data_IF_751129227246
#
_entry.id   IF_751129227246
#
_cell.length_a   1.000
_cell.length_b   1.000
_cell.length_c   1.000
_cell.angle_alpha   90.00
_cell.angle_beta   90.00
_cell.angle_gamma   90.00
#
_symmetry.space_group_name_H-M   'P 1'
#
loop_
_entity.id
_entity.type
_entity.pdbx_description
1 polymer ?
#
# COMPACT_ATOMS: atom_id res chain seq x y z
N UNK A 1 -40.28 -27.63 4.12
CA UNK A 1 -38.71 -28.08 4.27
C UNK A 1 -38.14 -26.61 5.02
N UNK A 2 -37.55 -26.66 6.04
CA UNK A 2 -37.12 -25.59 6.46
C UNK A 2 -35.59 -24.87 6.07
N UNK A 3 -35.93 -24.19 5.84
CA UNK A 3 -34.98 -23.19 5.39
C UNK A 3 -33.82 -23.44 6.71
N UNK A 4 -32.39 -24.34 6.49
CA UNK A 4 -31.80 -24.44 7.66
C UNK A 4 -30.38 -23.64 7.13
N UNK A 5 -30.22 -22.46 8.14
CA UNK A 5 -29.04 -21.93 8.32
C UNK A 5 -28.23 -21.83 7.45
N UNK A 6 -28.09 -20.37 6.76
CA UNK A 6 -26.94 -19.47 6.26
C UNK A 6 -26.05 -18.70 7.48
N UNK A 7 -26.08 -19.45 8.68
CA UNK A 7 -25.05 -18.85 9.62
C UNK A 7 -23.79 -18.81 8.98
N UNK A 8 -23.22 -17.90 8.84
CA UNK A 8 -21.31 -17.84 8.14
C UNK A 8 -21.35 -19.06 9.01
N UNK A 9 -20.42 -20.10 8.68
CA UNK A 9 -19.73 -21.09 9.52
C UNK A 9 -17.88 -20.47 9.81
N UNK A 10 -17.99 -20.30 10.94
CA UNK A 10 -16.97 -19.34 10.88
C UNK A 10 -15.55 -20.15 11.70
N UNK A 11 -14.22 -19.89 11.18
CA UNK A 11 -13.58 -18.99 10.52
C UNK A 11 -13.68 -19.02 9.18
N UNK A 12 -13.76 -18.20 8.45
CA UNK A 12 -14.16 -17.72 6.73
C UNK A 12 -13.54 -16.99 6.01
N UNK A 13 -13.02 -17.59 5.28
CA UNK A 13 -12.16 -16.12 4.23
C UNK A 13 -13.18 -15.11 3.28
N UNK A 14 -12.08 -14.10 3.51
CA UNK A 14 -12.59 -13.11 2.84
C UNK A 14 -11.51 -12.07 2.31
N UNK A 15 -12.19 -11.24 1.64
CA UNK A 15 -10.84 -10.04 0.88
C UNK A 15 -10.92 -8.82 1.15
N UNK A 16 -10.29 -7.96 1.38
CA UNK A 16 -10.30 -6.61 0.70
C UNK A 16 -10.64 -6.29 -0.10
N UNK A 17 -11.74 -4.66 -0.11
CA UNK A 17 -12.65 -4.76 -1.49
C UNK A 17 -12.19 -3.07 -1.46
N UNK A 18 -11.64 -2.30 -0.18
CA UNK A 18 -11.42 -1.31 -0.65
C UNK A 18 -9.86 -0.96 -0.64
N UNK A 19 -9.33 0.21 -1.37
CA UNK A 19 -7.90 0.30 -1.64
C UNK A 19 -6.71 0.19 -0.83
N UNK A 20 -7.48 0.56 0.75
CA UNK A 20 -6.57 0.31 1.93
C UNK A 20 -7.60 0.47 3.29
N UNK A 21 -7.73 -0.74 3.87
CA UNK A 21 -8.74 -1.01 5.16
C UNK A 21 -7.69 -0.90 6.14
N UNK A 22 -8.06 -0.28 6.75
CA UNK A 22 -7.73 0.38 8.44
C UNK A 22 -7.93 -0.68 9.68
N UNK A 23 -6.92 -1.25 10.03
CA UNK A 23 -7.59 -2.55 10.47
C UNK A 23 -7.99 -1.74 12.66
N UNK A 24 -8.74 -2.02 13.11
CA UNK A 24 -9.32 -1.58 14.38
C UNK A 24 -8.85 -2.42 15.31
N UNK A 25 -8.06 -1.84 16.51
CA UNK A 25 -8.19 -2.25 17.81
C UNK A 25 -9.87 -3.05 18.29
N UNK A 26 -10.76 -2.03 18.33
CA UNK A 26 -12.10 -2.60 18.02
C UNK A 26 -13.05 -2.04 17.82
N UNK A 27 -14.67 -2.82 17.59
CA UNK A 27 -15.86 -1.47 16.69
C UNK A 27 -15.90 -0.46 17.25
N UNK A 28 -15.22 -0.29 18.45
CA UNK A 28 -15.71 0.93 19.19
C UNK A 28 -14.74 2.03 19.25
N UNK A 29 -13.39 1.75 18.55
CA UNK A 29 -12.18 2.47 18.60
C UNK A 29 -12.28 3.73 17.01
N UNK A 30 -13.28 3.79 16.43
CA UNK A 30 -12.84 4.55 15.70
C UNK A 30 -13.75 5.95 16.11
N UNK A 31 -13.75 7.55 16.15
CA UNK A 31 -13.78 8.06 15.98
C UNK A 31 -15.32 9.16 15.12
N UNK A 32 -15.79 9.81 15.48
CA UNK A 32 -17.00 10.35 14.06
C UNK A 32 -15.51 10.88 13.66
N UNK A 33 -14.83 11.85 13.73
CA UNK A 33 -14.39 12.25 12.51
C UNK A 33 -13.26 10.88 11.33
N UNK A 34 -12.80 9.77 11.73
CA UNK A 34 -12.84 8.78 11.10
C UNK A 34 -13.69 7.65 10.04
N UNK A 35 -14.86 8.27 10.26
CA UNK A 35 -16.21 7.93 9.47
C UNK A 35 -15.19 7.62 7.34
N UNK A 36 -14.53 8.58 6.97
CA UNK A 36 -14.02 8.62 5.72
C UNK A 36 -13.01 6.88 6.08
N UNK A 37 -12.10 6.60 6.98
CA UNK A 37 -11.59 5.38 6.85
C UNK A 37 -12.57 4.04 6.81
N UNK A 38 -13.98 4.19 7.11
CA UNK A 38 -14.81 3.28 7.71
C UNK A 38 -15.76 2.93 6.57
N UNK A 39 -15.89 3.39 5.10
CA UNK A 39 -16.56 2.97 4.10
C UNK A 39 -15.98 1.98 3.16
N UNK A 40 -17.16 1.29 2.75
CA UNK A 40 -17.46 0.62 1.76
C UNK A 40 -16.62 1.64 0.12
N UNK A 41 -16.39 0.53 -0.57
CA UNK A 41 -15.98 0.99 -2.08
C UNK A 41 -17.73 0.69 -2.84
N UNK A 42 -17.74 1.83 -3.26
CA UNK A 42 -18.97 1.72 -3.74
C UNK A 42 -19.02 1.61 -5.76
N UNK A 43 -19.41 0.68 -5.99
CA UNK A 43 -19.12 0.10 -7.83
C UNK A 43 -20.24 0.66 -8.55
N UNK A 44 -21.37 1.33 -8.08
CA UNK A 44 -22.62 2.01 -8.92
C UNK A 44 -21.87 3.50 -9.19
N UNK A 45 -22.41 3.90 -10.63
CA UNK A 45 -22.32 5.06 -11.06
C UNK A 45 -22.79 6.55 -10.84
N UNK A 46 -23.45 7.64 -10.95
CA UNK A 46 -23.89 8.15 -10.13
C UNK A 46 -25.67 8.17 -10.10
N UNK A 47 -26.25 7.31 -8.87
CA UNK A 47 -27.51 6.49 -8.89
C UNK A 47 -28.41 8.13 -9.05
N UNK A 48 -28.93 8.53 -9.73
CA UNK A 48 -30.32 9.65 -9.24
C UNK A 48 -31.09 9.31 -8.21
N UNK A 49 -30.51 9.34 -6.79
CA UNK A 49 -31.30 9.64 -5.47
C UNK A 49 -32.80 10.70 -6.16
N UNK A 50 -33.14 10.34 -6.02
CA UNK A 50 -35.12 11.21 -5.84
C UNK A 50 -35.03 11.66 -4.29
N UNK A 51 -34.48 13.06 -4.31
CA UNK A 51 -34.48 13.45 -2.84
C UNK A 51 -36.06 13.93 -2.86
N UNK A 52 -37.24 13.64 -2.01
CA UNK A 52 -38.23 14.33 -1.89
C UNK A 52 -38.03 15.89 -0.93
N UNK A 53 -38.26 17.00 -2.01
CA UNK A 53 -37.78 17.99 -1.01
C UNK A 53 -39.44 18.82 -0.77
N UNK A 54 -39.16 18.68 0.39
CA UNK A 54 -40.61 19.46 1.39
C UNK A 54 -39.74 21.01 1.79
N UNK A 55 -40.06 22.15 1.58
CA UNK A 55 -39.59 23.14 1.48
C UNK A 55 -40.35 23.49 3.10
N UNK A 56 -39.94 24.68 3.88
CA UNK A 56 -39.79 26.38 3.51
C UNK A 56 -38.96 26.74 4.82
N UNK A 57 -38.08 27.61 4.52
CA UNK A 57 -38.35 29.30 5.13
C UNK A 57 -37.76 29.47 6.38
N UNK A 58 -36.41 29.80 6.96
CA UNK A 58 -36.87 31.00 6.50
C UNK A 58 -34.77 32.00 7.20
N UNK A 59 -34.69 33.00 6.09
CA UNK A 59 -33.49 34.23 6.84
C UNK A 59 -32.20 34.02 7.59
N UNK A 60 -31.20 34.00 7.39
CA UNK A 60 -30.09 34.91 7.72
C UNK A 60 -28.63 34.81 7.94
N UNK A 61 -27.81 34.22 6.48
CA UNK A 61 -26.47 34.14 7.32
C UNK A 61 -25.89 34.32 6.16
N UNK A 62 -24.01 35.11 5.46
CA UNK A 62 -23.86 35.25 4.77
C UNK A 62 -23.02 34.00 3.85
N UNK A 63 -23.08 33.94 2.69
CA UNK A 63 -22.31 33.12 1.99
C UNK A 63 -21.28 32.43 2.24
N UNK A 64 -21.09 31.00 2.68
CA UNK A 64 -20.42 30.24 2.63
C UNK A 64 -20.27 29.40 1.17
N UNK A 65 -19.04 29.59 0.64
CA UNK A 65 -18.20 29.01 -0.48
C UNK A 65 -19.20 27.88 -0.63
N UNK A 66 -20.15 27.89 -1.02
CA UNK A 66 -20.63 26.30 -1.67
C UNK A 66 -19.04 25.85 -2.67
N UNK A 67 -19.09 24.59 -2.13
CA UNK A 67 -18.21 23.78 -2.95
C UNK A 67 -18.90 23.12 -3.51
N UNK A 68 -18.73 22.33 -4.99
CA UNK A 68 -19.19 21.64 -5.80
C UNK A 68 -19.26 19.89 -5.09
N UNK A 69 -20.29 19.58 -4.96
CA UNK A 69 -20.61 18.18 -4.58
C UNK A 69 -20.16 17.55 -5.23
N UNK A 70 -19.25 17.49 -6.69
CA UNK A 70 -18.99 16.72 -7.92
C UNK A 70 -17.39 16.00 -7.74
N UNK A 71 -16.45 16.21 -6.46
CA UNK A 71 -15.47 15.65 -6.30
C UNK A 71 -15.76 14.86 -5.40
N UNK A 72 -15.69 13.05 -5.54
CA UNK A 72 -15.06 12.38 -4.73
C UNK A 72 -14.76 12.01 -3.59
N UNK A 73 -14.43 13.21 -3.08
CA UNK A 73 -12.97 13.77 -1.77
C UNK A 73 -13.93 13.18 -0.64
N UNK A 74 -15.13 12.09 -0.53
CA UNK A 74 -16.11 12.17 0.56
C UNK A 74 -15.67 11.13 1.19
N UNK A 75 -14.57 10.12 1.14
CA UNK A 75 -14.17 8.69 1.66
C UNK A 75 -13.06 8.26 1.25
N UNK A 76 -12.53 7.13 1.92
CA UNK A 76 -11.53 6.58 1.57
C UNK A 76 -10.17 7.01 2.31
N UNK A 77 -9.18 6.54 2.58
CA UNK A 77 -7.72 6.99 3.07
C UNK A 77 -7.45 7.86 3.06
N UNK A 78 -7.78 8.93 1.85
CA UNK A 78 -7.07 10.60 1.23
C UNK A 78 -7.82 11.16 2.32
N UNK A 79 -9.54 10.90 2.06
CA UNK A 79 -10.33 11.81 2.85
C UNK A 79 -10.14 11.70 4.34
N UNK A 80 -10.13 10.59 4.90
CA UNK A 80 -9.45 10.69 6.03
C UNK A 80 -8.63 11.28 6.66
N UNK A 81 -7.39 10.98 5.44
CA UNK A 81 -5.62 11.92 6.39
C UNK A 81 -6.34 13.22 6.15
N UNK A 82 -6.68 13.70 5.34
CA UNK A 82 -7.20 14.97 4.86
C UNK A 82 -7.84 15.74 6.01
N UNK A 83 -8.84 14.74 6.45
CA UNK A 83 -9.38 15.24 8.02
C UNK A 83 -8.83 15.16 9.47
N UNK A 84 -7.59 14.77 8.95
CA UNK A 84 -6.72 14.72 10.71
C UNK A 84 -5.96 16.11 11.21
N UNK A 85 -5.66 16.50 11.91
CA UNK A 85 -4.67 16.95 12.81
C UNK A 85 -3.84 16.44 13.09
N UNK A 86 -2.48 17.17 13.28
CA UNK A 86 -1.56 16.13 14.10
C UNK A 86 -2.22 15.38 15.52
N UNK A 87 -2.51 16.27 16.46
CA UNK A 87 -3.40 15.52 17.42
C UNK A 87 -4.17 14.72 17.57
N UNK A 88 -5.09 14.81 16.16
CA UNK A 88 -6.11 13.48 15.77
C UNK A 88 -4.68 12.10 15.57
N UNK A 89 -4.25 12.08 14.61
CA UNK A 89 -2.82 11.20 14.45
C UNK A 89 -2.58 10.75 15.57
N UNK A 90 -2.17 11.76 16.93
CA UNK A 90 -1.54 11.38 17.50
C UNK A 90 -1.82 10.48 18.43
N UNK A 91 -3.46 10.44 18.92
CA UNK A 91 -4.63 9.86 19.16
C UNK A 91 -4.96 8.31 18.86
N UNK A 92 -4.23 8.10 17.69
CA UNK A 92 -4.60 7.07 16.86
C UNK A 92 -3.55 5.95 17.57
N UNK A 93 -2.52 6.48 18.02
CA UNK A 93 -1.96 5.42 18.96
C UNK A 93 -2.00 5.82 20.42
N UNK A 94 -1.69 6.63 20.98
CA UNK A 94 -2.21 7.02 22.31
C UNK A 94 -3.00 6.54 23.07
N UNK A 95 -4.32 6.32 22.15
CA UNK A 95 -5.54 5.62 22.55
C UNK A 95 -5.51 4.10 21.98
N UNK A 96 -4.44 3.76 21.19
CA UNK A 96 -4.32 2.34 20.87
C UNK A 96 -5.60 2.20 20.11
N UNK A 97 -6.27 2.95 18.93
CA UNK A 97 -7.31 3.18 18.34
C UNK A 97 -7.26 1.84 16.95
N UNK A 98 -5.53 1.98 16.54
CA UNK A 98 -5.68 1.16 15.16
C UNK A 98 -4.47 0.11 15.29
N UNK A 99 -4.66 -0.77 14.47
CA UNK A 99 -3.47 -2.21 14.67
C UNK A 99 -2.70 -1.87 13.45
N UNK A 100 -2.90 -2.09 12.14
CA UNK A 100 -2.28 -1.79 11.07
C UNK A 100 -3.31 -1.44 10.01
N UNK A 101 -2.82 -1.95 8.75
CA UNK A 101 -3.76 -1.81 7.30
C UNK A 101 -3.33 -2.99 6.66
N UNK A 102 -4.80 -3.30 5.59
CA UNK A 102 -4.67 -4.23 4.67
C UNK A 102 -4.93 -3.36 3.63
N UNK A 103 -4.26 -3.83 2.34
CA UNK A 103 -4.07 -3.65 1.07
C UNK A 103 -5.27 -3.92 0.10
N UNK A 104 -6.34 -3.64 -0.80
CA UNK A 104 -7.08 -4.17 -1.66
C UNK A 104 -6.38 -5.53 -1.82
N UNK A 105 -7.43 -5.90 -2.39
CA UNK A 105 -7.63 -7.83 -2.96
C UNK A 105 -6.60 -8.85 -1.61
N UNK A 106 -6.10 -8.18 -0.14
CA UNK A 106 -5.80 -8.71 0.50
C UNK A 106 -6.61 -10.04 0.88
N UNK A 107 -6.20 -11.53 0.86
CA UNK A 107 -7.13 -11.96 1.87
C UNK A 107 -6.83 -11.96 3.42
N UNK A 108 -8.27 -12.36 4.18
CA UNK A 108 -8.06 -12.34 5.55
C UNK A 108 -8.68 -13.31 5.82
N UNK A 109 -9.04 -13.63 7.69
CA UNK A 109 -9.69 -14.87 8.01
C UNK A 109 -9.96 -14.25 8.89
N UNK A 110 -11.63 -13.89 8.78
CA UNK A 110 -12.83 -14.05 9.69
C UNK A 110 -13.43 -14.86 10.61
N UNK A 111 -13.16 -14.53 11.96
CA UNK A 111 -13.70 -15.15 12.70
C UNK A 111 -14.75 -15.01 13.65
N UNK A 112 -15.80 -13.87 13.39
CA UNK A 112 -16.54 -13.58 13.82
C UNK A 112 -17.32 -12.39 13.25
N UNK A 113 -18.47 -12.23 13.41
CA UNK A 113 -19.02 -11.03 12.71
C UNK A 113 -20.05 -10.36 14.18
N UNK A 114 -19.81 -9.14 14.05
CA UNK A 114 -20.73 -8.39 15.27
C UNK A 114 -20.73 -7.00 14.46
N UNK A 115 -22.01 -6.41 14.67
CA UNK A 115 -22.73 -5.32 14.55
C UNK A 115 -22.50 -4.42 13.42
N UNK A 116 -22.32 -5.75 11.99
CA UNK A 116 -21.46 -4.80 11.13
C UNK A 116 -19.91 -4.97 10.95
N UNK A 117 -19.17 -5.64 11.83
CA UNK A 117 -18.02 -5.40 11.98
C UNK A 117 -17.31 -6.99 12.14
N UNK A 118 -15.90 -7.20 11.39
CA UNK A 118 -15.58 -8.80 10.98
C UNK A 118 -13.92 -8.31 12.37
N UNK A 119 -14.12 -9.84 13.23
CA UNK A 119 -12.59 -10.09 13.44
C UNK A 119 -12.35 -10.55 12.64
N UNK A 120 -10.84 -10.44 12.39
CA UNK A 120 -9.82 -10.56 11.31
C UNK A 120 -8.67 -11.08 11.85
N UNK A 121 -7.90 -12.29 10.98
CA UNK A 121 -6.61 -12.69 11.07
C UNK A 121 -5.86 -11.69 9.73
N UNK A 122 -4.58 -10.75 9.51
CA UNK A 122 -4.07 -11.12 8.05
C UNK A 122 -2.95 -11.85 7.83
N UNK A 123 -3.31 -13.29 7.41
CA UNK A 123 -1.76 -13.96 7.17
C UNK A 123 -0.55 -14.00 6.91
N UNK A 124 -0.97 -12.64 5.80
CA UNK A 124 0.68 -12.04 4.99
C UNK A 124 1.31 -10.84 5.89
N UNK A 125 0.45 -10.65 7.25
CA UNK A 125 1.44 -10.23 8.43
C UNK A 125 1.04 -10.73 9.42
N UNK A 126 2.92 -11.70 9.85
CA UNK A 126 3.04 -12.11 10.85
C UNK A 126 3.15 -11.61 11.89
N UNK A 127 2.39 -11.95 12.71
CA UNK A 127 2.69 -11.40 14.65
C UNK A 127 2.27 -12.56 15.38
N UNK A 128 3.01 -12.28 16.59
CA UNK A 128 3.28 -13.26 17.99
C UNK A 128 1.43 -12.88 18.41
N UNK A 129 0.55 -12.19 18.09
CA UNK A 129 -1.02 -11.89 18.57
C UNK A 129 -1.93 -13.01 18.36
N UNK A 130 -1.44 -13.64 17.25
CA UNK A 130 -2.54 -14.37 16.61
C UNK A 130 -1.79 -15.03 16.04
N UNK A 131 -1.60 -17.07 15.61
CA UNK A 131 -0.46 -18.09 14.80
C UNK A 131 -1.48 -17.55 13.00
N UNK A 132 -2.49 -17.51 13.05
CA UNK A 132 -2.85 -17.46 12.12
C UNK A 132 -2.57 -15.95 10.66
N UNK A 133 -1.93 -14.88 11.83
CA UNK A 133 -1.44 -13.60 10.89
C UNK A 133 -1.80 -12.02 12.05
N UNK A 134 -1.93 -10.90 11.67
CA UNK A 134 -1.93 -9.82 12.48
C UNK A 134 -3.46 -9.90 12.99
N UNK A 135 -4.01 -9.52 13.83
CA UNK A 135 -5.49 -9.60 14.15
C UNK A 135 -6.12 -7.74 14.27
N UNK A 136 -7.94 -8.01 14.44
CA UNK A 136 -7.85 -7.12 14.72
C UNK A 136 -9.44 -6.84 13.94
N UNK A 137 -10.15 -5.61 13.93
CA UNK A 137 -11.34 -4.97 13.27
C UNK A 137 -11.23 -4.48 12.05
N UNK A 138 -12.45 -4.75 11.15
CA UNK A 138 -12.55 -4.36 10.06
C UNK A 138 -14.13 -3.74 9.61
N UNK A 139 -14.76 -2.90 9.39
CA UNK A 139 -15.93 -2.82 8.99
C UNK A 139 -16.27 -3.95 8.00
N UNK A 140 -17.22 -5.02 7.75
CA UNK A 140 -17.65 -5.92 7.29
C UNK A 140 -18.16 -5.13 5.87
N UNK A 141 -18.93 -3.83 5.44
CA UNK A 141 -18.48 -3.86 3.84
C UNK A 141 -17.53 -3.23 3.29
N UNK A 142 -16.41 -3.23 4.46
CA UNK A 142 -15.12 -3.93 3.67
C UNK A 142 -14.41 -4.83 3.07
N UNK A 143 -14.99 -5.82 2.92
CA UNK A 143 -14.96 -7.35 2.98
C UNK A 143 -15.71 -8.24 2.15
N UNK A 144 -15.27 -8.44 0.90
CA UNK A 144 -16.01 -9.75 0.30
C UNK A 144 -16.05 -10.78 0.65
N UNK A 145 -16.82 -11.84 0.30
CA UNK A 145 -16.81 -13.27 0.29
C UNK A 145 -15.47 -13.69 -0.47
N UNK A 146 -14.45 -14.62 0.33
CA UNK A 146 -13.34 -15.59 -0.96
C UNK A 146 -13.48 -16.69 -0.55
N UNK A 147 -13.59 -17.60 -1.88
CA UNK A 147 -13.39 -19.34 -1.72
C UNK A 147 -12.00 -19.61 -0.48
N UNK A 148 -12.18 -20.59 0.04
CA UNK A 148 -10.50 -20.90 0.67
C UNK A 148 -9.87 -21.46 -0.39
N UNK A 149 -10.41 -22.26 -1.71
CA UNK A 149 -9.77 -22.45 -2.42
C UNK A 149 -8.92 -21.20 -3.78
N UNK A 150 -9.40 -20.10 -3.56
CA UNK A 150 -9.27 -18.53 -3.45
C UNK A 150 -7.91 -18.18 -2.81
N UNK A 151 -8.53 -18.11 -1.70
CA UNK A 151 -7.52 -17.14 -0.59
C UNK A 151 -6.34 -18.56 -0.54
N UNK A 152 -6.07 -19.45 -0.31
CA UNK A 152 -4.48 -20.77 -0.66
C UNK A 152 -3.98 -20.45 -1.55
N UNK A 153 -4.42 -20.07 -3.02
CA UNK A 153 -3.92 -19.08 -4.19
C UNK A 153 -3.47 -18.17 -3.65
N UNK A 154 -3.95 -16.91 -3.43
CA UNK A 154 -3.62 -15.79 -3.31
C UNK A 154 -2.18 -15.70 -2.40
N UNK A 155 -2.66 -16.33 -1.32
CA UNK A 155 -1.43 -15.82 -0.21
C UNK A 155 -0.23 -17.40 -0.97
N UNK A 156 0.11 -17.54 -2.03
CA UNK A 156 1.19 -18.64 -2.18
C UNK A 156 1.46 -20.20 -1.25
N UNK A 157 0.39 -20.36 -0.40
CA UNK A 157 0.14 -21.73 0.23
C UNK A 157 -0.63 -22.86 -0.08
N UNK A 158 -0.89 -22.49 -1.08
CA UNK A 158 -0.83 -24.13 -2.22
C UNK A 158 0.32 -24.34 -2.42
N UNK A 159 0.90 -25.03 -1.68
CA UNK A 159 1.70 -26.23 -2.27
C UNK A 159 0.97 -27.27 -3.74
N UNK A 160 1.90 -28.09 -3.88
CA UNK A 160 0.91 -28.47 -5.05
C UNK A 160 0.32 -29.64 -4.99
N UNK A 161 -0.90 -29.48 -4.88
CA UNK A 161 -2.19 -30.35 -5.27
C UNK A 161 -2.37 -31.21 -6.10
N UNK A 162 -2.18 -32.42 -6.75
CA UNK A 162 -2.00 -32.56 -7.65
C UNK A 162 -2.72 -32.62 -8.88
N UNK A 163 -3.25 -31.57 -9.75
CA UNK A 163 -3.93 -31.41 -10.28
C UNK A 163 -4.75 -29.35 -10.22
N UNK A 164 -4.00 -29.44 -9.40
CA UNK A 164 -4.08 -27.51 -9.35
C UNK A 164 -4.10 -26.85 -10.32
N UNK A 165 -4.37 -26.31 -11.17
CA UNK A 165 -3.61 -25.08 -11.86
C UNK A 165 -2.60 -24.37 -11.28
N UNK A 166 -1.22 -24.12 -11.72
CA UNK A 166 -0.35 -23.05 -11.53
C UNK A 166 -0.87 -21.95 -11.22
N UNK A 167 -0.60 -21.18 -10.19
CA UNK A 167 -1.48 -19.95 -9.64
C UNK A 167 -0.99 -19.13 -10.49
N UNK A 168 -1.64 -18.12 -10.99
CA UNK A 168 -1.38 -16.73 -11.98
C UNK A 168 -0.37 -16.09 -11.93
N UNK A 169 0.71 -15.34 -12.50
CA UNK A 169 1.93 -14.55 -12.59
C UNK A 169 0.53 -13.23 -11.98
N UNK A 170 0.60 -12.10 -10.94
CA UNK A 170 0.33 -11.64 -10.35
C UNK A 170 0.89 -10.13 -11.11
N UNK A 171 0.11 -9.31 -11.19
CA UNK A 171 0.34 -7.33 -11.11
C UNK A 171 0.35 -6.91 -9.80
N UNK A 172 1.93 -6.40 -9.32
CA UNK A 172 2.25 -5.87 -7.97
C UNK A 172 2.77 -4.51 -8.77
N UNK A 173 1.86 -3.25 -7.86
CA UNK A 173 1.67 -1.92 -7.81
C UNK A 173 3.61 -1.46 -7.61
N UNK A 174 4.12 -0.90 -8.17
CA UNK A 174 5.14 -0.52 -8.19
C UNK A 174 5.49 1.33 -7.72
N UNK A 175 4.22 1.92 -8.84
CA UNK A 175 4.29 2.98 -8.57
C UNK A 175 3.68 3.83 -6.93
N UNK A 176 3.74 4.73 -6.32
CA UNK A 176 3.04 5.24 -5.30
C UNK A 176 1.80 4.90 -5.09
N UNK A 177 1.29 5.02 -5.81
CA UNK A 177 -0.21 4.48 -5.87
C UNK A 177 -0.47 4.66 -7.54
N UNK A 178 -1.43 3.71 -7.98
CA UNK A 178 -1.93 3.66 -9.34
C UNK A 178 -3.53 3.62 -9.44
N UNK A 179 -4.12 4.09 -10.54
CA UNK A 179 -5.50 3.81 -11.15
C UNK A 179 -5.32 2.44 -11.80
N UNK A 180 -7.00 1.94 -11.04
CA UNK A 180 -7.60 0.57 -10.96
C UNK A 180 -8.31 0.92 -11.78
N UNK A 181 -9.24 0.87 -13.08
CA UNK A 181 -10.28 1.08 -13.70
C UNK A 181 -11.32 -0.23 -13.79
N UNK A 182 -12.08 -0.58 -13.49
CA UNK A 182 -12.70 -1.90 -13.51
C UNK A 182 -13.41 -1.58 -14.59
N UNK A 183 -13.19 -3.14 -15.47
CA UNK A 183 -14.00 -3.54 -16.85
C UNK A 183 -15.59 -3.16 -17.39
N UNK A 184 -16.13 -4.00 -15.90
CA UNK A 184 -17.92 -4.08 -15.70
C UNK A 184 -18.42 -2.26 -15.62
N UNK A 185 -17.71 -1.68 -15.19
CA UNK A 185 -18.48 0.14 -14.90
C UNK A 185 -17.56 0.87 -15.06
N UNK A 186 -17.75 2.60 -15.25
CA UNK A 186 -16.77 3.02 -14.79
C UNK A 186 -16.18 3.33 -13.66
N UNK A 187 -16.41 2.68 -12.75
CA UNK A 187 -15.60 3.16 -11.42
C UNK A 187 -14.55 2.96 -11.22
N UNK A 188 -13.61 3.59 -10.69
CA UNK A 188 -11.76 3.99 -10.69
C UNK A 188 -11.78 3.91 -9.23
N UNK A 189 -10.67 3.35 -9.05
CA UNK A 189 -9.88 3.34 -7.38
C UNK A 189 -8.36 3.67 -6.79
N UNK A 190 -7.46 4.47 -6.87
CA UNK A 190 -6.11 4.49 -5.91
C UNK A 190 -6.04 3.41 -5.70
N UNK A 191 -5.11 2.21 -6.05
CA UNK A 191 -4.36 1.53 -5.05
C UNK A 191 -2.86 1.78 -4.79
N UNK A 192 -2.89 0.94 -3.75
CA UNK A 192 -1.25 1.34 -3.00
C UNK A 192 -0.15 0.89 -3.51
N UNK A 193 1.29 1.34 -3.72
CA UNK A 193 2.17 0.63 -3.48
C UNK A 193 1.98 -0.81 -3.09
N UNK A 194 2.62 -1.98 -3.88
CA UNK A 194 2.71 -3.11 -3.34
C UNK A 194 1.28 -3.39 -2.81
N UNK A 195 0.42 -3.28 -3.69
CA UNK A 195 -1.32 -3.60 -3.90
C UNK A 195 -0.77 -5.65 -4.91
N UNK A 196 -1.04 -6.21 -4.40
CA UNK A 196 -0.39 -7.64 -5.53
C UNK A 196 -1.94 -8.21 -6.04
N UNK A 197 -2.35 -8.16 -7.26
CA UNK A 197 -3.86 -8.87 -8.15
C UNK A 197 -3.22 -10.19 -9.08
N UNK A 198 -3.96 -11.05 -8.76
CA UNK A 198 -3.56 -11.68 -10.03
C UNK A 198 -4.07 -11.40 -11.46
N UNK A 199 -3.09 -11.64 -12.55
CA UNK A 199 -3.38 -11.60 -13.97
C UNK A 199 -4.57 -12.05 -14.57
N UNK A 200 -5.31 -11.77 -15.18
CA UNK A 200 -6.39 -12.45 -15.91
C UNK A 200 -5.54 -12.86 -17.17
N UNK A 201 -5.53 -14.32 -17.10
CA UNK A 201 -5.20 -15.36 -18.18
C UNK A 201 -6.32 -15.46 -19.27
N UNK A 202 -5.81 -14.75 -20.64
CA UNK A 202 -6.35 -14.79 -21.75
C UNK A 202 -5.86 -16.45 -22.17
N UNK A 203 -7.80 -16.68 -22.55
CA UNK A 203 -7.49 -17.85 -23.49
C UNK A 203 -6.87 -18.14 -24.80
N UNK A 204 -5.58 -17.48 -24.59
CA UNK A 204 -4.56 -17.15 -26.03
C UNK A 204 -3.11 -17.55 -25.34
N UNK A 205 -2.46 -17.93 -25.56
CA UNK A 205 -0.89 -18.68 -25.07
C UNK A 205 -0.32 -17.55 -24.56
N UNK A 206 0.27 -17.07 -23.09
CA UNK A 206 1.50 -17.02 -22.69
C UNK A 206 1.19 -15.54 -22.43
N UNK A 207 0.93 -14.61 -22.58
CA UNK A 207 0.98 -13.25 -22.48
C UNK A 207 -0.27 -12.46 -21.95
N UNK A 208 -0.61 -11.75 -20.98
CA UNK A 208 -2.26 -11.64 -20.20
C UNK A 208 -2.59 -11.30 -21.33
N UNK A 209 -3.65 -10.58 -21.34
CA UNK A 209 -4.36 -9.74 -21.94
C UNK A 209 -4.39 -8.10 -22.32
N UNK A 210 -3.67 -8.36 -23.52
CA UNK A 210 -3.19 -6.93 -23.91
C UNK A 210 -4.88 -6.50 -24.39
N UNK A 211 -5.50 -5.17 -23.91
CA UNK A 211 -6.55 -4.99 -24.61
C UNK A 211 -6.17 -3.54 -25.58
N UNK A 212 -5.99 -3.32 -26.52
CA UNK A 212 -6.08 -2.71 -27.50
C UNK A 212 -7.15 -1.63 -27.36
N UNK A 213 -6.89 -0.16 -27.49
CA UNK A 213 -7.86 0.99 -27.54
C UNK A 213 -8.06 1.48 -28.57
N UNK A 214 -8.93 1.06 -29.29
CA UNK A 214 -9.94 1.62 -30.56
C UNK A 214 -10.48 2.85 -30.21
N UNK A 215 -9.66 3.47 -30.17
CA UNK A 215 -9.88 5.07 -30.78
C UNK A 215 -9.17 5.95 -31.98
N UNK A 216 -9.89 5.73 -32.85
CA UNK A 216 -9.16 6.50 -34.51
C UNK A 216 -9.77 8.12 -34.39
N UNK A 217 -8.78 8.17 -34.16
CA UNK A 217 -8.50 9.92 -34.56
C UNK A 217 -7.64 10.01 -35.38
N UNK A 218 -8.06 10.77 -37.04
CA UNK A 218 -7.27 10.81 -38.19
C UNK A 218 -5.47 11.97 -37.67
N UNK A 219 -4.81 11.34 -38.61
CA UNK A 219 -3.92 12.36 -38.77
C UNK A 219 -3.69 13.18 -39.83
N UNK A 220 -3.24 14.40 -39.69
CA UNK A 220 -2.53 15.32 -40.60
C UNK A 220 -1.53 16.13 -40.25
N UNK A 221 -0.86 16.74 -40.82
CA UNK A 221 0.82 17.44 -40.60
C UNK A 221 1.26 18.33 -40.52
N UNK A 222 2.53 18.74 -39.89
CA UNK A 222 3.16 19.79 -39.49
C UNK A 222 4.42 20.38 -39.08
N UNK A 223 5.62 19.69 -38.88
CA UNK A 223 6.45 20.09 -38.80
C UNK A 223 7.40 21.66 -38.93
N UNK A 224 8.13 22.20 -38.45
CA UNK A 224 9.36 22.59 -38.49
C UNK A 224 9.79 23.26 -37.05
N UNK A 225 11.44 22.72 -36.92
CA UNK A 225 12.19 23.75 -35.97
C UNK A 225 12.49 24.46 -36.55
N UNK A 226 12.96 25.28 -35.29
CA UNK A 226 14.45 26.46 -36.02
C UNK A 226 14.98 26.87 -34.66
N UNK A 227 16.42 26.67 -34.80
CA UNK A 227 17.04 26.61 -33.58
C UNK A 227 17.84 28.13 -33.91
N UNK A 228 18.52 28.75 -32.43
CA UNK A 228 19.09 29.84 -32.87
C UNK A 228 19.89 30.24 -31.15
N UNK A 229 21.28 29.98 -31.31
CA UNK A 229 21.68 29.65 -30.26
C UNK A 229 22.57 30.99 -29.82
N UNK A 230 23.37 31.15 -28.60
CA UNK A 230 24.18 32.20 -27.67
C UNK A 230 23.69 32.91 -26.86
N UNK A 231 24.08 33.17 -25.21
CA UNK A 231 25.50 33.47 -24.74
C UNK A 231 25.18 33.43 -23.50
N UNK A 232 26.09 32.57 -22.53
CA UNK A 232 26.95 32.94 -21.67
C UNK A 232 26.49 33.35 -20.25
N UNK A 233 27.39 32.41 -19.11
CA UNK A 233 27.65 33.10 -18.17
C UNK A 233 26.45 33.01 -16.78
N UNK A 234 26.28 32.14 -15.79
CA UNK A 234 26.40 32.42 -14.21
C UNK A 234 25.69 31.99 -13.23
N UNK A 235 25.03 30.88 -12.91
CA UNK A 235 24.78 30.06 -11.59
C UNK A 235 24.50 28.64 -11.72
N UNK A 236 25.34 28.57 -10.07
CA UNK A 236 25.20 26.78 -10.25
C UNK A 236 23.32 26.36 -10.48
N UNK A 237 23.10 25.21 -10.90
CA UNK A 237 21.51 24.58 -10.73
C UNK A 237 21.85 23.93 -10.06
N UNK A 238 20.35 23.81 -9.57
CA UNK A 238 19.26 22.65 -8.87
C UNK A 238 19.41 21.04 -9.77
N UNK A 239 18.96 20.15 -9.20
CA UNK A 239 19.00 18.94 -10.38
C UNK A 239 18.59 18.71 -11.29
N UNK A 240 19.77 18.64 -11.63
CA UNK A 240 19.55 17.68 -13.28
C UNK A 240 19.70 16.30 -13.58
N UNK A 241 18.85 15.69 -14.14
CA UNK A 241 18.02 14.61 -14.27
C UNK A 241 19.25 13.77 -15.31
N UNK A 242 19.57 12.68 -14.99
CA UNK A 242 20.39 11.29 -15.70
C UNK A 242 20.22 11.47 -16.91
N UNK A 243 21.21 10.97 -17.71
CA UNK A 243 21.07 10.83 -19.28
C UNK A 243 20.50 9.48 -19.49
N UNK A 244 19.07 9.14 -20.58
CA UNK A 244 19.14 7.98 -21.27
C UNK A 244 20.28 8.08 -21.97
N UNK A 245 20.56 6.94 -22.38
CA UNK A 245 21.45 6.34 -23.96
C UNK A 245 22.58 5.71 -23.84
N UNK A 246 22.81 4.22 -24.03
CA UNK A 246 21.48 3.15 -25.09
C UNK A 246 21.59 1.64 -24.98
N UNK A 247 21.12 1.10 -25.98
CA UNK A 247 20.62 -0.26 -26.14
C UNK A 247 21.19 -1.05 -26.37
N UNK A 248 20.70 -2.70 -26.62
CA UNK A 248 19.42 -2.71 -27.01
C UNK A 248 19.20 -4.36 -26.41
N UNK A 249 17.94 -4.77 -26.62
CA UNK A 249 17.31 -5.81 -26.96
C UNK A 249 16.07 -5.54 -26.68
N UNK A 250 14.92 -5.54 -27.68
CA UNK A 250 13.53 -5.12 -27.62
C UNK A 250 12.51 -5.53 -27.40
N UNK A 251 11.80 -4.58 -26.78
CA UNK A 251 10.10 -4.85 -26.50
C UNK A 251 9.86 -3.37 -26.78
N UNK A 252 8.55 -3.48 -27.65
CA UNK A 252 8.45 -1.73 -27.94
C UNK A 252 7.13 -1.71 -27.25
N UNK A 253 7.27 -1.38 -25.82
CA UNK A 253 6.53 -0.83 -25.25
C UNK A 253 5.67 0.92 -25.27
N UNK A 254 4.96 0.54 -25.84
CA UNK A 254 3.86 1.56 -26.01
C UNK A 254 3.42 2.37 -24.72
N UNK A 255 3.25 3.55 -24.40
CA UNK A 255 3.52 4.89 -23.13
C UNK A 255 1.85 4.11 -22.74
N UNK A 256 0.82 3.81 -23.82
CA UNK A 256 -0.36 3.55 -23.03
C UNK A 256 -0.69 2.04 -23.06
N UNK A 257 0.02 1.53 -22.93
CA UNK A 257 0.20 -0.45 -22.60
C UNK A 257 -1.07 -0.32 -20.97
N UNK A 258 -1.44 -1.63 -20.95
CA UNK A 258 -2.36 -1.90 -19.82
C UNK A 258 -2.16 -3.41 -19.68
N UNK A 259 -1.91 -3.32 -18.07
CA UNK A 259 -2.12 -5.04 -17.27
C UNK A 259 -4.01 -4.90 -17.04
N UNK A 260 -4.34 -6.50 -17.36
CA UNK A 260 -5.59 -6.76 -16.89
C UNK A 260 -5.37 -7.94 -15.44
N UNK A 261 -5.96 -7.56 -14.50
CA UNK A 261 -5.89 -8.11 -13.44
C UNK A 261 -7.75 -9.02 -12.74
N UNK A 262 -7.21 -9.73 -12.37
CA UNK A 262 -8.31 -10.03 -11.04
C UNK A 262 -8.77 -9.23 -10.10
N UNK A 263 -9.77 -8.83 -9.63
CA UNK A 263 -9.89 -8.19 -8.39
C UNK A 263 -10.99 -8.57 -7.68
N UNK A 264 -11.61 -8.29 -6.38
CA UNK A 264 -12.59 -8.58 -6.02
C UNK A 264 -14.17 -8.38 -6.74
N UNK A 265 -14.08 -6.84 -7.22
CA UNK A 265 -14.86 -6.55 -7.89
C UNK A 265 -15.39 -7.07 -9.56
N UNK A 266 -14.35 -8.28 -10.04
CA UNK A 266 -14.22 -8.71 -11.09
C UNK A 266 -12.79 -8.44 -11.91
N UNK A 267 -12.88 -8.43 -13.54
CA UNK A 267 -11.23 -7.54 -14.10
C UNK A 267 -11.70 -6.39 -14.30
N UNK A 268 -10.54 -5.82 -13.95
CA UNK A 268 -9.63 -4.42 -13.75
C UNK A 268 -8.69 -4.63 -14.91
N UNK A 269 -8.41 -2.87 -15.18
CA UNK A 269 -6.94 -2.79 -15.86
C UNK A 269 -6.33 -1.45 -14.74
N UNK A 270 -4.84 -1.78 -14.91
CA UNK A 270 -3.39 -1.02 -14.67
C UNK A 270 -3.19 -0.25 -15.32
N UNK A 271 -2.19 0.82 -15.57
CA UNK A 271 -1.36 1.05 -16.55
C UNK A 271 -0.16 0.34 -16.80
N UNK A 272 0.70 -0.34 -17.39
CA UNK A 272 1.48 -1.41 -17.11
C UNK A 272 2.85 -0.93 -16.50
N UNK A 273 3.36 0.86 -16.50
CA UNK A 273 4.07 1.61 -16.29
C UNK A 273 3.86 1.55 -14.63
N UNK A 274 3.08 1.58 -14.20
CA UNK A 274 2.88 1.34 -12.62
C UNK A 274 3.12 0.14 -11.98
N UNK A 275 3.04 -0.96 -12.32
CA UNK A 275 3.35 -2.48 -12.37
C UNK A 275 4.30 -2.96 -12.75
N UNK A 276 5.31 -4.02 -11.95
CA UNK A 276 5.71 -5.20 -12.06
C UNK A 276 5.30 -6.27 -12.42
N UNK A 277 5.35 -7.07 -13.31
CA UNK A 277 4.76 -8.86 -13.24
C UNK A 277 5.37 -9.88 -12.34
N UNK A 278 4.87 -10.32 -11.23
CA UNK A 278 5.97 -11.57 -11.02
C UNK A 278 5.20 -12.91 -11.58
N UNK A 279 6.21 -13.70 -12.24
CA UNK A 279 5.87 -14.56 -12.62
C UNK A 279 5.22 -16.24 -11.16
N UNK A 280 5.65 -16.10 -10.25
CA UNK A 280 5.45 -16.82 -9.42
C UNK A 280 4.24 -16.37 -8.39
N UNK A 281 3.72 -17.07 -8.14
CA UNK A 281 2.53 -16.84 -7.27
C UNK A 281 3.05 -16.60 -5.66
N UNK A 282 3.00 -15.66 -5.39
CA UNK A 282 3.26 -15.36 -3.72
C UNK A 282 3.97 -14.13 -3.23
N UNK A 283 4.68 -14.40 -4.32
CA UNK A 283 6.43 -13.83 -3.83
C UNK A 283 6.39 -12.24 -4.92
N UNK A 284 6.91 -11.15 -3.81
CA UNK A 284 6.92 -9.75 -4.28
C UNK A 284 8.82 -10.33 -5.36
N UNK A 285 8.53 -9.54 -6.39
CA UNK A 285 9.76 -9.89 -7.02
C UNK A 285 11.23 -9.53 -6.33
N UNK A 286 12.43 -10.59 -6.78
CA UNK A 286 13.58 -10.21 -6.08
C UNK A 286 14.38 -9.34 -6.68
N UNK A 287 14.28 -7.86 -5.83
CA UNK A 287 15.12 -6.72 -7.10
C UNK A 287 14.37 -6.11 -7.81
N UNK A 288 13.92 -4.78 -7.73
CA UNK A 288 13.09 -4.06 -8.47
C UNK A 288 14.85 -2.64 -8.95
N UNK A 289 16.25 -3.44 -8.97
CA UNK A 289 17.65 -2.48 -9.42
C UNK A 289 18.49 -3.67 -9.99
N UNK A 290 18.22 -4.08 -11.07
CA UNK A 290 19.58 -4.37 -11.90
C UNK A 290 20.92 -3.95 -11.09
N UNK A 291 22.16 -4.55 -10.79
CA UNK A 291 22.90 -4.54 -9.75
C UNK A 291 23.62 -3.97 -8.89
N UNK A 292 22.30 -3.91 -8.26
CA UNK A 292 22.27 -3.71 -6.41
C UNK A 292 22.11 -4.74 -5.64
N UNK A 293 22.44 -5.07 -4.34
CA UNK A 293 23.01 -5.88 -3.23
C UNK A 293 21.45 -5.71 -2.95
N UNK A 294 20.63 -6.36 -2.19
CA UNK A 294 19.12 -6.42 -2.00
C UNK A 294 19.13 -5.15 -0.55
N UNK A 295 20.15 -4.72 0.25
CA UNK A 295 20.13 -3.93 1.39
C UNK A 295 19.98 -2.52 0.34
N UNK A 296 20.64 -2.35 -0.62
CA UNK A 296 21.01 -0.94 -1.81
C UNK A 296 19.55 -1.00 -2.02
N UNK A 297 19.08 -2.48 -2.66
CA UNK A 297 17.42 -1.96 -3.49
C UNK A 297 16.58 -1.76 -2.23
N UNK A 298 16.55 -1.90 -1.02
CA UNK A 298 15.70 -1.48 -0.16
C UNK A 298 15.80 -0.13 0.68
N UNK A 299 17.01 0.69 0.52
CA UNK A 299 17.33 1.98 0.78
C UNK A 299 16.71 2.83 -0.57
N UNK A 300 17.25 2.20 -1.29
CA UNK A 300 16.31 2.54 -3.21
C UNK A 300 15.00 2.81 -3.16
N UNK A 301 14.22 1.95 -2.64
CA UNK A 301 12.66 1.84 -2.37
C UNK A 301 12.16 2.90 -1.34
N UNK A 302 13.37 2.85 -0.01
CA UNK A 302 12.95 3.47 1.23
C UNK A 302 12.60 5.14 0.67
N UNK A 303 14.00 6.00 -0.17
CA UNK A 303 14.12 7.11 -0.69
C UNK A 303 13.01 7.54 -1.65
N UNK A 304 11.88 6.50 -2.17
CA UNK A 304 11.08 7.14 -2.73
C UNK A 304 9.74 7.77 -2.49
N UNK A 305 10.12 7.55 -1.32
CA UNK A 305 8.79 8.10 0.04
C UNK A 305 9.03 9.45 0.71
N UNK A 306 10.57 9.61 1.01
CA UNK A 306 10.81 11.04 1.40
C UNK A 306 9.67 11.73 0.98
N UNK A 307 9.80 12.54 2.42
CA UNK A 307 8.55 13.31 2.90
C UNK A 307 6.86 13.01 2.73
N UNK A 308 6.91 12.00 2.81
CA UNK A 308 5.76 11.24 3.13
C UNK A 308 5.15 11.26 4.12
N UNK A 309 3.57 11.59 4.82
CA UNK A 309 3.92 11.82 5.95
C UNK A 309 3.65 10.45 6.98
N UNK A 310 3.92 10.62 8.32
CA UNK A 310 3.86 9.16 9.19
C UNK A 310 1.92 8.87 9.63
N UNK A 311 1.52 8.25 9.49
CA UNK A 311 0.62 7.28 9.71
C UNK A 311 0.58 6.17 11.02
N UNK A 312 0.26 6.21 12.23
CA UNK A 312 0.10 5.05 13.28
C UNK A 312 -0.65 3.84 12.23
N UNK A 313 -0.11 2.90 12.64
CA UNK A 313 -0.59 1.62 11.77
C UNK A 313 -0.13 1.17 10.56
N UNK A 314 -0.10 2.47 9.91
CA UNK A 314 -0.08 2.64 7.98
C UNK A 314 0.86 1.71 7.41
N UNK A 315 0.51 1.04 6.68
CA UNK A 315 1.46 0.38 5.63
C UNK A 315 1.14 0.27 4.26
N UNK A 316 0.79 1.84 3.88
CA UNK A 316 0.31 2.03 2.47
C UNK A 316 1.00 3.27 1.97
N UNK A 317 1.03 3.28 0.72
CA UNK A 317 2.13 4.72 0.13
C UNK A 317 1.01 6.02 0.67
N UNK A 318 -0.05 6.28 1.28
CA UNK A 318 -1.06 7.06 1.75
C UNK A 318 -0.28 7.38 3.18
N UNK A 319 0.60 6.68 4.21
CA UNK A 319 1.13 7.20 4.94
C UNK A 319 2.05 5.73 5.77
N UNK A 320 2.90 5.82 6.37
CA UNK A 320 3.69 4.71 7.17
C UNK A 320 3.97 4.77 8.62
N UNK A 321 3.80 3.96 9.64
CA UNK A 321 4.26 3.93 10.89
C UNK A 321 5.71 3.43 10.06
N UNK A 322 6.96 3.43 11.80
CA UNK A 322 8.37 3.35 11.79
C UNK A 322 8.55 1.68 10.91
N UNK A 323 7.43 0.92 11.63
CA UNK A 323 7.66 -0.42 11.51
C UNK A 323 6.92 -1.17 10.38
N UNK A 324 5.92 -0.35 9.82
CA UNK A 324 5.19 -0.62 8.63
C UNK A 324 5.81 0.02 7.80
N UNK A 325 6.79 1.20 7.49
CA UNK A 325 7.32 1.23 6.44
C UNK A 325 8.61 0.58 6.18
N UNK A 326 9.51 0.15 7.17
CA UNK A 326 10.47 -1.08 7.38
C UNK A 326 10.03 -2.33 6.75
N UNK A 327 8.91 -2.92 7.31
CA UNK A 327 8.16 -4.22 6.56
C UNK A 327 7.83 -4.24 4.93
N UNK A 328 7.05 -2.50 4.97
CA UNK A 328 6.98 -2.33 2.89
C UNK A 328 8.36 -2.24 2.11
N UNK A 329 9.37 -1.57 2.97
CA UNK A 329 10.40 -1.81 1.91
C UNK A 329 10.80 -3.33 1.72
N UNK A 330 11.13 -3.90 2.93
CA UNK A 330 11.73 -5.35 2.92
C UNK A 330 10.90 -6.08 1.29
N UNK A 331 9.42 -5.95 2.41
CA UNK A 331 8.74 -6.44 1.04
C UNK A 331 8.73 -6.53 -0.69
N UNK A 332 8.94 -4.99 -0.83
CA UNK A 332 9.24 -4.33 -2.03
C UNK A 332 10.44 -4.84 -2.83
N UNK A 333 11.20 -5.71 -1.72
CA UNK A 333 12.54 -6.72 -2.20
C UNK A 333 12.41 -8.02 -1.98
N UNK A 334 11.19 -8.69 -1.86
CA UNK A 334 11.04 -9.94 -1.92
C UNK A 334 11.39 -10.61 -0.23
N UNK A 335 11.23 -9.40 0.58
CA UNK A 335 11.63 -9.71 2.14
C UNK A 335 10.77 -9.85 2.95
N UNK A 336 9.97 -10.86 3.59
CA UNK A 336 9.07 -10.74 4.32
C UNK A 336 9.54 -10.69 5.84
N UNK A 337 9.19 -9.64 6.51
CA UNK A 337 9.52 -9.57 7.71
C UNK A 337 8.29 -9.19 8.67
N UNK A 338 8.23 -9.35 9.84
CA UNK A 338 7.45 -9.19 11.12
C UNK A 338 6.45 -7.64 11.07
N UNK A 339 5.12 -7.71 11.26
CA UNK A 339 4.60 -6.24 10.86
C UNK A 339 4.97 -5.28 12.53
N UNK A 340 5.76 -5.79 13.62
CA UNK A 340 5.93 -4.51 14.39
C UNK A 340 7.39 -4.63 14.73
N UNK A 341 7.87 -3.23 15.10
CA UNK A 341 9.38 -3.43 15.60
C UNK A 341 10.08 -4.19 16.67
N UNK A 342 8.99 -3.77 17.49
CA UNK A 342 9.55 -5.31 19.00
C UNK A 342 9.67 -6.80 17.98
N UNK A 343 8.94 -7.46 17.40
CA UNK A 343 8.98 -8.62 16.58
C UNK A 343 10.08 -8.84 15.64
N UNK A 344 10.59 -7.29 14.80
CA UNK A 344 11.13 -7.37 14.08
C UNK A 344 12.97 -7.43 14.51
N UNK A 345 12.74 -6.40 15.37
CA UNK A 345 14.37 -6.61 16.72
C UNK A 345 14.58 -8.00 16.92
N UNK A 346 13.94 -9.11 17.21
CA UNK A 346 14.09 -10.30 17.64
C UNK A 346 14.76 -11.27 16.89
N UNK A 347 14.11 -11.04 15.08
CA UNK A 347 14.51 -11.70 14.23
C UNK A 347 15.68 -11.23 13.21
N UNK A 348 16.19 -12.02 11.68
CA UNK A 348 17.27 -11.61 11.32
C UNK A 348 18.15 -12.03 12.24
N UNK A 349 19.37 -11.69 11.48
CA UNK A 349 21.03 -11.64 11.84
C UNK A 349 21.65 -10.52 12.74
N UNK A 350 21.70 -10.39 13.86
CA UNK A 350 22.50 -9.50 14.50
C UNK A 350 23.71 -8.74 14.08
N UNK A 351 23.36 -7.59 14.21
CA UNK A 351 24.64 -6.83 13.30
C UNK A 351 25.48 -6.04 14.60
N UNK A 352 26.94 -6.07 14.64
CA UNK A 352 27.56 -5.16 15.42
C UNK A 352 27.68 -3.60 14.24
N UNK A 353 27.97 -2.67 15.35
CA UNK A 353 27.70 -1.26 14.76
C UNK A 353 28.55 -1.33 13.45
N UNK A 354 29.74 -1.78 13.76
CA UNK A 354 30.73 -1.56 12.69
C UNK A 354 30.61 -2.18 11.30
N UNK A 355 29.69 -2.95 11.53
CA UNK A 355 29.27 -4.19 10.45
C UNK A 355 28.56 -3.55 9.22
N UNK A 356 27.58 -2.42 9.66
CA UNK A 356 26.23 -1.95 9.24
C UNK A 356 26.39 -1.90 7.75
N UNK A 357 25.32 -2.70 7.04
CA UNK A 357 25.28 -1.92 5.74
C UNK A 357 24.19 -1.23 5.04
N UNK A 358 23.82 -0.70 4.19
CA UNK A 358 22.75 -0.54 4.15
C UNK A 358 21.46 -1.08 3.78
N UNK A 359 20.53 -0.90 4.35
CA UNK A 359 19.29 -1.80 4.36
C UNK A 359 19.24 -2.49 5.83
N UNK A 360 20.27 -2.49 6.91
CA UNK A 360 20.24 -3.13 8.24
C UNK A 360 18.88 -2.18 8.71
N UNK A 361 18.27 -2.94 9.41
CA UNK A 361 17.21 -2.40 10.47
C UNK A 361 18.08 -1.81 12.13
N UNK A 362 17.59 -0.99 12.19
CA UNK A 362 18.23 0.02 13.50
C UNK A 362 17.26 0.45 14.39
N UNK A 363 17.13 -0.66 15.66
CA UNK A 363 15.87 -0.43 16.58
C UNK A 363 16.48 0.23 17.95
N UNK A 364 15.20 0.86 18.38
CA UNK A 364 15.67 1.99 19.13
C UNK A 364 14.78 1.52 20.37
N UNK A 365 14.75 1.34 21.58
CA UNK A 365 14.04 0.97 22.94
C UNK A 365 14.20 2.09 23.77
N UNK A 366 13.56 2.31 24.94
CA UNK A 366 13.26 3.09 25.75
C UNK A 366 14.57 2.98 27.34
N UNK A 367 14.71 4.00 27.91
CA UNK A 367 15.35 4.06 28.97
C UNK A 367 16.70 3.46 28.55
N UNK A 368 17.01 4.62 27.34
CA UNK A 368 18.64 4.57 26.84
C UNK A 368 18.91 3.22 26.02
N UNK A 369 17.89 2.53 25.52
CA UNK A 369 17.88 1.66 24.70
C UNK A 369 17.95 -0.19 25.58
N UNK A 370 17.40 0.55 27.33
CA UNK A 370 17.44 -0.93 27.82
C UNK A 370 15.78 -1.72 27.76
N UNK A 371 15.15 -0.74 27.63
CA UNK A 371 13.62 -1.26 27.52
C UNK A 371 13.02 -1.48 26.50
N UNK A 372 11.55 -1.08 26.13
CA UNK A 372 10.62 -1.65 24.83
C UNK A 372 11.16 -1.01 23.53
N UNK A 373 11.32 -1.72 23.16
CA UNK A 373 11.64 -1.35 21.17
C UNK A 373 10.46 -0.73 21.27
N UNK A 374 10.20 0.47 21.13
CA UNK A 374 9.35 1.35 20.13
C UNK A 374 9.57 2.03 18.80
N UNK A 375 10.73 2.22 18.22
CA UNK A 375 11.54 2.51 17.26
C UNK A 375 12.22 2.10 16.25
N UNK A 376 11.71 1.99 14.72
CA UNK A 376 12.62 1.41 14.00
C UNK A 376 12.81 2.35 12.66
N UNK A 377 14.51 1.98 12.26
CA UNK A 377 14.28 2.59 10.98
C UNK A 377 15.66 1.98 10.60
N UNK A 378 15.80 2.45 8.73
CA UNK A 378 16.61 1.64 7.70
C UNK A 378 17.73 2.58 7.69
N UNK A 379 18.68 1.75 8.04
CA UNK A 379 20.46 2.06 8.03
C UNK A 379 20.84 2.41 6.68
N UNK A 380 21.17 3.59 6.12
CA UNK A 380 21.40 4.17 4.25
C UNK A 380 22.48 4.35 4.14
N UNK A 381 23.60 3.71 4.69
CA UNK A 381 24.84 3.83 4.35
C UNK A 381 25.58 5.25 4.81
N UNK A 382 26.78 5.18 5.51
CA UNK A 382 27.57 6.32 6.06
C UNK A 382 26.94 7.36 7.13
N UNK A 383 26.77 6.39 7.91
CA UNK A 383 26.33 6.90 9.17
C UNK A 383 24.51 7.47 9.22
N UNK A 384 23.99 7.55 8.04
CA UNK A 384 22.55 7.65 7.93
C UNK A 384 21.56 6.79 8.13
N UNK A 385 20.53 7.26 8.51
CA UNK A 385 19.27 6.39 8.35
C UNK A 385 18.14 7.28 7.71
N UNK A 386 17.08 6.10 7.25
CA UNK A 386 15.70 7.02 6.68
C UNK A 386 14.64 6.21 7.50
N UNK A 387 13.67 6.66 7.81
CA UNK A 387 12.88 6.18 8.85
C UNK A 387 11.53 6.99 8.63
N UNK A 388 10.58 6.24 8.92
CA UNK A 388 8.91 7.32 9.04
C UNK A 388 9.31 7.54 10.61
N UNK A 389 9.29 8.56 11.32
CA UNK A 389 9.57 9.15 12.72
C UNK A 389 8.22 9.40 13.45
N UNK A 390 7.60 9.99 13.30
CA UNK A 390 6.49 10.03 14.31
C UNK A 390 5.49 11.06 13.23
N UNK A 391 4.33 10.91 14.19
CA UNK A 391 2.88 11.95 13.18
C UNK A 391 3.33 12.96 13.13
N UNK A 392 3.91 14.00 13.76
CA UNK A 392 4.38 15.27 13.39
C UNK A 392 5.25 15.69 12.10
N UNK A 393 5.35 14.43 11.87
CA UNK A 393 6.84 14.23 11.05
C UNK A 393 6.31 13.42 9.39
N UNK A 394 7.27 13.67 8.68
CA UNK A 394 7.43 12.62 6.84
C UNK A 394 8.42 11.50 7.12
N UNK A 395 8.92 10.77 6.39
CA UNK A 395 10.07 10.13 6.08
C UNK A 395 10.90 11.07 5.62
N UNK A 396 12.04 10.39 6.75
CA UNK A 396 13.47 11.83 5.94
C UNK A 396 14.33 10.92 6.00
N UNK A 397 15.89 11.51 5.69
CA UNK A 397 17.07 10.70 5.83
C UNK A 397 17.98 12.13 7.00
N UNK A 398 17.96 11.14 7.59
CA UNK A 398 18.67 11.76 8.57
C UNK A 398 20.26 11.14 9.01
N UNK A 399 21.43 12.01 9.63
CA UNK A 399 22.24 10.88 10.42
C UNK A 399 21.96 10.71 11.62
N UNK A 400 22.68 10.02 12.27
CA UNK A 400 22.73 8.92 13.43
C UNK A 400 22.95 9.79 14.36
N UNK A 401 24.19 10.39 14.52
CA UNK A 401 25.36 11.16 14.98
C UNK A 401 24.49 12.14 15.69
N UNK A 402 24.06 12.82 16.55
CA UNK A 402 23.55 14.03 16.98
C UNK A 402 21.41 13.56 17.41
N UNK A 403 21.15 12.71 16.47
CA UNK A 403 19.46 12.16 16.66
C UNK A 403 18.90 11.93 17.84
N UNK A 404 17.81 12.66 18.28
CA UNK A 404 17.20 12.50 19.22
C UNK A 404 17.30 10.65 19.97
N UNK A 405 17.13 10.19 18.70
CA UNK A 405 16.99 8.73 19.38
C UNK A 405 18.59 7.87 19.56
N UNK A 406 19.32 8.73 18.83
CA UNK A 406 20.90 8.12 19.18
C UNK A 406 21.45 7.81 20.32
N UNK A 407 20.94 7.65 21.74
CA UNK A 407 21.21 7.17 23.02
C UNK A 407 20.33 5.55 23.11
N UNK A 408 19.14 5.79 22.32
CA UNK A 408 18.42 4.24 22.51
C UNK A 408 18.24 3.27 21.44
N UNK A 409 19.62 3.51 20.14
CA UNK A 409 20.01 2.43 19.56
C UNK A 409 20.20 1.03 20.55
N UNK A 410 19.18 0.24 20.70
CA UNK A 410 19.80 -1.11 21.12
C UNK A 410 20.50 -2.26 20.32
N UNK A 411 19.91 -2.27 19.47
CA UNK A 411 19.99 -3.60 18.33
C UNK A 411 19.69 -3.54 16.93
N UNK A 412 20.84 -4.03 15.98
CA UNK A 412 20.83 -3.82 14.85
C UNK A 412 20.79 -5.30 14.14
N UNK A 413 19.60 -5.18 13.33
CA UNK A 413 19.15 -6.64 12.39
C UNK A 413 19.45 -6.65 11.14
N UNK A 414 19.66 -7.45 10.17
CA UNK A 414 19.94 -7.89 8.85
C UNK A 414 18.89 -9.16 8.64
N UNK A 415 17.69 -8.42 7.39
CA UNK A 415 17.06 -9.65 7.11
C UNK A 415 17.49 -10.36 5.42
N UNK A 416 18.78 -9.82 4.59
CA UNK A 416 19.04 -10.24 3.48
C UNK A 416 20.32 -10.26 3.51
N UNK A 417 21.13 -11.27 2.86
CA UNK A 417 22.35 -12.02 2.45
C UNK A 417 23.13 -11.37 1.17
#
# INVERSE_FOLDING_TARGET
MADRDDQALFPAWRVVSVPVATVWTSPSSPRALDAPALAGFATGGPGVGKREVKGKTDLGNPMEKETDPEDGRGSGIEAWIAAMTVQDKLDLCEANRVQTQALYGTPVLAYEELDGWSRIAIPSQSSPKDENGYPGWIPTEQLLKLSEEEALRLLGSGGSVPGAAAAPASAIVTAHAADLELLSSSAKMSISFLTKLPLAIGKERGTGLEVESSDEAQAAPGFQAETVAGTDAGAFPQAESVPKEGAEAGADYREDSFVVVQTPHGLARIKRADVQVAAEPGDYPESLAEGRNKGQAIVAQAKRFLGLPYLWGGTSAWGYDCSGFAHSMHLACGIVIPRDASVQALHGASIPREELQPGDLLFFAHEQGKGRVHHVGIYAGDGHMIHSPDSASSVELIPLKGYKLADEHCVSRRYWT
#
